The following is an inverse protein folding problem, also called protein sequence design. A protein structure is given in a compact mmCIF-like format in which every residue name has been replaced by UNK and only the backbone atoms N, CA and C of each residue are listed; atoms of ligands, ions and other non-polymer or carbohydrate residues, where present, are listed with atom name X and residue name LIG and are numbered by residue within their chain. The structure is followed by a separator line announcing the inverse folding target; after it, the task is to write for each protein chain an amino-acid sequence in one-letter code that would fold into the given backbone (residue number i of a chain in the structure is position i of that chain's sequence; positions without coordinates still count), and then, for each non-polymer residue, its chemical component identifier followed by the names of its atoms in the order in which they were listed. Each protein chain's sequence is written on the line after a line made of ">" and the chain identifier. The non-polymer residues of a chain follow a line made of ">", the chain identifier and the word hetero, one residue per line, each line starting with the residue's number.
data_IF_455660071901
#
_entry.id   IF_455660071901
#
_cell.length_a   1.000
_cell.length_b   1.000
_cell.length_c   1.000
_cell.angle_alpha   90.00
_cell.angle_beta   90.00
_cell.angle_gamma   90.00
#
_symmetry.space_group_name_H-M   'P 1'
#
loop_
_entity.id
_entity.type
_entity.pdbx_description
1 polymer ?
#
# COMPACT_ATOMS: atom_id res chain seq x y z
N UNK A 1 -13.93 -18.22 20.20
CA UNK A 1 -14.70 -17.05 20.62
C UNK A 1 -14.21 -15.57 20.20
N UNK A 2 -13.92 -14.90 18.58
CA UNK A 2 -13.04 -13.95 18.38
C UNK A 2 -12.61 -12.73 19.33
N UNK A 3 -11.89 -12.30 19.43
CA UNK A 3 -11.47 -11.25 20.32
C UNK A 3 -11.40 -10.07 19.61
N UNK A 4 -11.58 -8.69 20.47
CA UNK A 4 -11.88 -7.73 20.28
C UNK A 4 -10.92 -7.02 19.70
N UNK A 5 -9.70 -7.39 20.26
CA UNK A 5 -8.49 -7.58 19.69
C UNK A 5 -7.88 -8.13 18.01
N UNK A 6 -8.34 -8.97 17.91
CA UNK A 6 -8.49 -9.69 16.86
C UNK A 6 -9.28 -9.13 15.98
N UNK A 7 -10.46 -8.58 16.11
CA UNK A 7 -10.77 -8.11 14.64
C UNK A 7 -10.58 -6.65 14.96
N UNK A 8 -10.21 -5.79 15.41
CA UNK A 8 -9.00 -4.67 15.28
C UNK A 8 -8.12 -4.35 14.32
N UNK A 9 -7.11 -5.56 14.56
CA UNK A 9 -5.81 -5.92 13.84
C UNK A 9 -6.40 -5.98 12.07
N UNK A 10 -7.45 -7.32 12.32
CA UNK A 10 -8.05 -7.01 10.76
C UNK A 10 -8.64 -5.76 10.15
N UNK A 11 -9.25 -4.94 10.81
CA UNK A 11 -9.26 -3.67 10.47
C UNK A 11 -8.66 -2.78 9.83
N UNK A 12 -7.71 -2.91 10.77
CA UNK A 12 -6.70 -1.99 10.97
C UNK A 12 -6.03 -2.48 9.08
N UNK A 13 -5.52 -3.91 9.49
CA UNK A 13 -5.09 -4.59 8.09
C UNK A 13 -5.61 -3.72 6.94
N UNK A 14 -6.82 -4.40 7.08
CA UNK A 14 -7.82 -3.73 5.30
C UNK A 14 -7.78 -1.92 5.32
N UNK A 15 -7.71 -1.81 6.23
CA UNK A 15 -8.01 0.07 6.49
C UNK A 15 -6.20 0.20 5.64
N UNK A 16 -5.09 -0.22 6.16
CA UNK A 16 -3.95 0.21 5.58
C UNK A 16 -3.74 -0.59 4.09
N UNK A 17 -4.17 -1.39 3.96
CA UNK A 17 -3.83 -1.92 3.06
C UNK A 17 -4.95 -1.48 1.72
N UNK A 18 -6.13 -1.39 1.62
CA UNK A 18 -7.21 -0.26 1.04
C UNK A 18 -6.29 1.42 0.42
N UNK A 19 -5.37 1.56 1.65
CA UNK A 19 -4.93 3.07 1.57
C UNK A 19 -4.16 3.22 0.68
N UNK A 20 -3.12 1.82 0.02
CA UNK A 20 -2.39 1.58 -0.97
C UNK A 20 -3.08 2.04 -2.45
N UNK A 21 -4.53 1.76 -2.26
CA UNK A 21 -4.92 1.25 -3.93
C UNK A 21 -5.62 3.16 -3.41
N UNK A 22 -6.11 3.66 -2.65
CA UNK A 22 -6.24 5.42 -3.07
C UNK A 22 -4.65 6.25 -2.98
N UNK A 23 -4.11 5.62 -2.73
CA UNK A 23 -2.53 6.69 -3.08
C UNK A 23 -2.69 6.52 -4.62
N UNK A 24 -2.60 4.68 -5.44
CA UNK A 24 -3.01 5.00 -6.69
C UNK A 24 -3.63 5.72 -7.60
N UNK A 25 -5.09 6.23 -6.75
CA UNK A 25 -5.61 6.76 -7.71
C UNK A 25 -5.69 8.30 -7.39
N UNK A 26 -5.32 8.42 -6.21
CA UNK A 26 -4.44 10.19 -5.85
C UNK A 26 -3.01 10.03 -7.70
N UNK A 27 -1.93 9.01 -7.09
CA UNK A 27 -0.84 9.19 -8.49
C UNK A 27 -1.84 9.32 -10.16
N UNK A 28 -2.58 8.61 -10.21
CA UNK A 28 -3.33 8.44 -11.60
C UNK A 28 -4.13 9.81 -11.79
N UNK A 29 -4.77 10.44 -10.88
CA UNK A 29 -5.50 11.78 -10.71
C UNK A 29 -4.29 12.79 -11.11
N UNK A 30 -3.59 13.07 -9.97
CA UNK A 30 -2.89 14.19 -9.87
C UNK A 30 -1.78 14.22 -11.00
N UNK A 31 -1.08 13.20 -11.57
CA UNK A 31 -0.34 13.13 -12.72
C UNK A 31 -0.91 12.65 -14.23
N UNK A 32 -2.35 12.59 -14.13
CA UNK A 32 -3.01 12.82 -15.33
C UNK A 32 -2.75 11.24 -15.68
N UNK A 33 -2.63 10.12 -15.16
CA UNK A 33 -2.01 8.78 -15.99
C UNK A 33 -3.12 8.22 -17.04
N UNK A 34 -4.44 8.80 -16.81
CA UNK A 34 -5.42 8.34 -17.66
C UNK A 34 -6.13 6.89 -17.69
N UNK A 35 -5.32 6.18 -16.36
CA UNK A 35 -6.13 5.19 -16.37
C UNK A 35 -7.75 4.47 -16.31
N UNK A 36 -8.11 3.05 -16.42
CA UNK A 36 -9.10 3.12 -16.54
C UNK A 36 -9.72 2.65 -14.75
N UNK A 37 -10.78 3.66 -14.33
CA UNK A 37 -11.10 3.52 -13.17
C UNK A 37 -10.70 2.20 -12.26
N UNK A 38 -11.69 1.27 -12.66
CA UNK A 38 -11.66 -0.21 -11.95
C UNK A 38 -10.44 -0.90 -11.91
N UNK A 39 -9.82 -0.63 -13.07
CA UNK A 39 -8.10 -1.26 -12.71
C UNK A 39 -7.00 -0.59 -12.34
N UNK A 40 -7.33 0.73 -11.81
CA UNK A 40 -6.32 1.45 -10.68
C UNK A 40 -6.43 0.40 -9.17
N UNK A 41 -5.17 0.21 -9.08
CA UNK A 41 -4.41 -0.18 -8.04
C UNK A 41 -3.10 0.31 -7.63
N UNK A 42 -2.10 -0.01 -6.46
CA UNK A 42 -0.91 0.40 -6.24
C UNK A 42 -0.09 -0.51 -7.19
N UNK A 43 -0.15 -2.04 -7.78
CA UNK A 43 0.74 -2.29 -8.81
C UNK A 43 0.52 -1.87 -9.82
N UNK A 44 -0.89 -1.66 -10.41
CA UNK A 44 -0.93 -1.33 -12.02
C UNK A 44 -0.23 0.21 -12.24
N UNK A 45 -0.81 0.73 -11.09
CA UNK A 45 -0.48 2.61 -11.54
C UNK A 45 0.08 2.85 -12.52
N UNK A 46 1.66 2.18 -12.16
CA UNK A 46 2.94 2.66 -12.61
C UNK A 46 3.05 2.22 -14.36
N UNK A 47 2.59 1.08 -14.56
CA UNK A 47 2.35 -0.27 -15.66
C UNK A 47 1.86 0.52 -16.81
N UNK A 48 1.97 0.38 -18.25
CA UNK A 48 1.73 0.51 -19.20
C UNK A 48 0.45 -0.53 -18.95
N UNK A 49 -1.09 -0.46 -19.70
CA UNK A 49 -2.20 -1.01 -19.60
C UNK A 49 -1.88 -2.78 -20.12
N UNK A 50 -2.20 -3.96 -19.65
CA UNK A 50 -1.71 -5.05 -19.91
C UNK A 50 -0.06 -5.32 -20.66
N UNK A 51 0.56 -4.54 -20.37
CA UNK A 51 1.89 -5.18 -19.94
C UNK A 51 2.53 -5.06 -19.10
N UNK A 52 3.70 -5.68 -18.38
CA UNK A 52 4.83 -5.25 -17.51
C UNK A 52 5.64 -4.20 -17.83
N UNK A 53 5.60 -3.32 -18.32
CA UNK A 53 6.47 -2.40 -18.70
C UNK A 53 5.95 -1.22 -17.90
N UNK A 54 6.83 -0.29 -17.48
CA UNK A 54 6.82 0.84 -16.65
C UNK A 54 6.04 1.95 -17.75
N UNK A 55 5.44 3.13 -17.00
CA UNK A 55 4.95 4.00 -18.36
C UNK A 55 6.30 4.63 -18.55
N UNK A 56 6.20 5.14 -20.05
CA UNK A 56 7.63 5.79 -20.37
C UNK A 56 7.75 7.26 -19.30
N UNK A 57 6.72 8.01 -19.18
CA UNK A 57 6.81 9.03 -18.27
C UNK A 57 7.59 9.12 -17.00
N UNK A 58 7.53 8.02 -16.47
CA UNK A 58 8.17 7.71 -15.20
C UNK A 58 9.68 7.03 -14.99
N UNK A 59 10.17 6.80 -16.47
CA UNK A 59 11.78 6.08 -16.65
C UNK A 59 12.94 7.25 -16.49
N UNK A 60 12.85 8.51 -16.94
CA UNK A 60 13.85 9.34 -16.43
C UNK A 60 12.98 10.86 -15.58
N UNK A 61 11.75 10.48 -15.03
CA UNK A 61 11.54 11.23 -14.32
C UNK A 61 11.76 11.76 -12.96
N UNK A 62 12.53 13.12 -12.64
CA UNK A 62 13.18 13.80 -11.79
C UNK A 62 12.32 13.79 -10.24
N UNK A 63 11.53 12.53 -10.36
CA UNK A 63 10.65 13.25 -8.40
C UNK A 63 11.27 11.68 -7.76
N UNK A 64 12.17 12.08 -7.32
CA UNK A 64 12.62 10.64 -6.44
C UNK A 64 11.34 10.02 -5.31
N UNK A 65 10.65 11.02 -4.72
CA UNK A 65 9.22 10.30 -3.79
C UNK A 65 8.88 9.66 -4.42
N UNK A 66 8.55 9.81 -5.92
CA UNK A 66 7.37 9.15 -6.78
C UNK A 66 8.33 8.13 -7.07
N UNK A 67 9.55 7.79 -7.53
CA UNK A 67 10.19 6.76 -7.78
C UNK A 67 10.21 5.78 -6.23
N UNK A 68 10.30 6.29 -4.92
CA UNK A 68 9.84 5.86 -3.61
C UNK A 68 8.92 4.84 -3.58
N UNK A 69 7.81 5.53 -4.12
CA UNK A 69 6.32 4.93 -4.22
C UNK A 69 6.88 4.00 -5.16
N UNK A 70 7.13 4.50 -6.11
CA UNK A 70 7.01 2.92 -7.09
C UNK A 70 7.81 1.58 -6.47
N UNK A 71 9.15 1.78 -6.00
CA UNK A 71 9.83 0.49 -5.50
C UNK A 71 8.85 0.21 -4.16
N UNK A 72 8.66 0.72 -3.19
CA UNK A 72 7.46 0.18 -2.94
C UNK A 72 6.32 -0.55 -2.74
N UNK A 73 5.73 -0.39 -4.35
CA UNK A 73 4.85 -1.36 -4.71
C UNK A 73 5.47 -2.14 -5.52
N UNK A 74 6.94 -2.59 -6.14
CA UNK A 74 7.17 -3.20 -6.35
C UNK A 74 7.83 -4.07 -5.21
N UNK A 75 8.05 -4.27 -3.90
CA UNK A 75 8.76 -4.92 -2.89
C UNK A 75 7.32 -5.39 -2.64
N UNK A 76 5.88 -4.84 -2.66
CA UNK A 76 4.84 -5.64 -2.19
C UNK A 76 4.04 -6.86 -3.47
N UNK A 77 4.98 -6.15 -4.51
CA UNK A 77 4.47 -7.15 -5.88
C UNK A 77 5.13 -7.82 -6.98
N UNK A 78 6.23 -7.03 -6.91
CA UNK A 78 7.33 -7.96 -7.94
C UNK A 78 7.81 -9.09 -7.49
N UNK A 79 7.33 -10.41 -8.05
CA UNK A 79 7.76 -11.88 -7.59
C UNK A 79 9.14 -12.15 -7.87
N UNK A 80 9.95 -11.61 -8.00
CA UNK A 80 11.48 -11.59 -8.72
C UNK A 80 12.42 -11.15 -7.41
N UNK A 81 11.76 -9.53 -6.88
CA UNK A 81 11.92 -9.21 -5.61
C UNK A 81 11.69 -9.82 -4.19
N UNK A 82 10.24 -10.27 -4.69
CA UNK A 82 10.20 -11.34 -3.14
C UNK A 82 11.15 -12.64 -2.82
N UNK A 83 11.83 -12.90 -3.75
CA UNK A 83 12.69 -13.87 -3.34
C UNK A 83 14.44 -13.72 -3.16
N UNK A 84 14.48 -12.03 -2.91
CA UNK A 84 15.55 -11.55 -2.40
C UNK A 84 15.32 -11.22 -1.16
N UNK A 85 14.34 -9.80 -1.06
CA UNK A 85 13.88 -9.03 0.01
C UNK A 85 12.73 -9.56 0.79
N UNK A 86 11.99 -10.74 0.56
CA UNK A 86 11.51 -10.84 1.68
C UNK A 86 10.26 -11.80 1.30
N UNK A 87 10.04 -12.92 1.70
CA UNK A 87 8.67 -14.00 1.42
C UNK A 87 7.56 -13.91 1.53
N UNK A 88 7.16 -12.60 2.54
CA UNK A 88 6.12 -11.87 3.18
C UNK A 88 5.17 -10.92 1.97
N UNK A 89 5.95 -10.94 1.06
CA UNK A 89 4.85 -9.98 -0.45
C UNK A 89 3.80 -10.84 -0.47
N UNK A 90 3.85 -12.12 -0.91
CA UNK A 90 2.96 -13.16 -0.79
C UNK A 90 1.64 -13.56 -0.13
N UNK A 91 2.39 -13.66 1.36
CA UNK A 91 1.57 -13.40 2.37
C UNK A 91 0.36 -12.53 2.98
N UNK A 92 1.13 -11.63 2.63
CA UNK A 92 0.49 -10.14 2.65
C UNK A 92 -0.71 -10.15 1.93
N UNK A 93 -0.54 -10.38 0.54
CA UNK A 93 -1.49 -10.12 -0.84
C UNK A 93 -2.56 -11.64 -0.56
N UNK A 94 -2.10 -12.85 -0.06
CA UNK A 94 -3.25 -13.65 0.45
C UNK A 94 -4.01 -13.72 1.57
N UNK A 95 -3.31 -12.53 3.12
CA UNK A 95 -4.46 -12.18 3.68
C UNK A 95 -5.09 -11.05 3.42
N UNK A 96 -4.66 -10.33 2.81
CA UNK A 96 -5.99 -9.59 1.77
C UNK A 96 -7.11 -10.11 1.40
N UNK A 97 -6.67 -10.87 0.40
CA UNK A 97 -7.95 -11.81 -0.36
C UNK A 97 -8.61 -12.28 0.66
N UNK A 98 -7.93 -13.30 1.37
CA UNK A 98 -8.66 -14.13 2.39
C UNK A 98 -9.50 -13.02 3.77
N UNK A 99 -9.38 -11.73 4.32
CA UNK A 99 -10.05 -10.83 4.67
C UNK A 99 -10.99 -10.37 3.75
N UNK A 100 -11.05 -10.20 2.55
CA UNK A 100 -11.85 -9.55 1.69
C UNK A 100 -13.10 -10.52 0.59
N UNK A 101 -12.58 -11.39 0.74
CA UNK A 101 -13.27 -12.86 -0.04
C UNK A 101 -13.58 -13.89 0.39
N UNK A 102 -12.94 -14.42 1.41
CA UNK A 102 -12.50 -15.37 2.00
C UNK A 102 -12.90 -15.34 3.58
N UNK A 103 -13.52 -17.05 3.93
CA UNK A 103 -13.24 -16.87 5.46
C UNK A 103 -11.41 -17.07 6.35
N UNK A 104 -11.11 -15.83 6.95
CA UNK A 104 -9.98 -15.69 7.47
C UNK A 104 -10.14 -16.56 8.81
N UNK A 105 -9.77 -17.57 9.55
CA UNK A 105 -9.35 -17.99 10.56
C UNK A 105 -8.29 -18.20 11.60
N UNK A 106 -8.42 -17.24 12.75
CA UNK A 106 -7.21 -16.90 13.60
C UNK A 106 -7.21 -17.78 14.47
N UNK A 107 -6.14 -18.47 14.91
CA UNK A 107 -5.68 -19.26 15.95
C UNK A 107 -4.98 -18.21 17.14
N UNK A 108 -5.42 -18.38 18.30
CA UNK A 108 -4.44 -17.81 19.64
C UNK A 108 -3.35 -19.11 19.67
N UNK A 109 -2.12 -18.29 19.79
CA UNK A 109 -0.84 -19.13 20.05
C UNK A 109 -1.01 -20.51 20.72
N UNK A 110 -1.54 -20.34 22.11
CA UNK A 110 -1.90 -21.31 22.73
C UNK A 110 -2.54 -22.34 22.47
N UNK A 111 -3.57 -22.42 21.21
CA UNK A 111 -4.44 -23.61 20.56
C UNK A 111 -3.55 -24.27 19.74
N UNK A 112 -2.39 -24.29 19.52
CA UNK A 112 -1.62 -24.81 18.47
C UNK A 112 -1.45 -26.91 18.49
N UNK A 113 -2.31 -27.18 17.65
CA UNK A 113 -1.43 -27.91 17.25
C UNK A 113 -0.32 -28.28 16.55
N UNK A 114 0.82 -29.03 16.87
CA UNK A 114 2.36 -29.05 16.49
C UNK A 114 2.66 -28.71 14.49
N UNK A 115 1.51 -28.60 13.70
CA UNK A 115 1.21 -28.27 12.29
C UNK A 115 0.99 -27.67 11.68
N UNK A 116 0.93 -26.08 12.62
CA UNK A 116 0.24 -24.98 11.34
C UNK A 116 1.71 -23.26 11.51
N UNK A 117 2.40 -24.00 11.15
CA UNK A 117 3.63 -22.85 11.13
C UNK A 117 3.48 -21.95 9.81
N UNK A 118 2.38 -23.12 8.90
CA UNK A 118 2.13 -22.05 7.61
C UNK A 118 1.08 -21.56 7.32
N UNK A 119 0.49 -20.75 6.93
CA UNK A 119 -0.80 -20.18 6.49
C UNK A 119 -1.27 -21.18 5.29
N UNK A 120 -2.08 -22.67 5.78
CA UNK A 120 -2.80 -23.28 4.78
C UNK A 120 -3.73 -22.62 4.06
N UNK A 121 -4.15 -22.55 2.53
CA UNK A 121 -5.11 -22.68 1.58
C UNK A 121 -6.17 -23.64 1.38
N UNK A 122 -5.93 -24.64 2.66
CA UNK A 122 -6.75 -26.04 2.27
C UNK A 122 -8.27 -25.50 2.39
N UNK A 123 -9.45 -25.93 1.35
CA UNK A 123 -10.76 -24.81 1.24
C UNK A 123 -10.79 -23.68 1.48
N UNK A 124 -12.23 -23.96 2.27
CA UNK A 124 -12.74 -22.32 1.76
C UNK A 124 -12.27 -21.48 2.79
N UNK A 125 -11.82 -21.57 3.61
CA UNK A 125 -10.83 -21.01 4.61
C UNK A 125 -9.04 -20.77 4.62
N UNK A 126 -8.73 -19.66 5.37
CA UNK A 126 -7.51 -19.42 5.44
C UNK A 126 -7.06 -19.10 6.90
N UNK A 127 -6.14 -19.76 7.01
CA UNK A 127 -5.94 -20.09 8.46
C UNK A 127 -4.50 -19.16 8.88
N UNK A 128 -4.27 -18.57 10.28
CA UNK A 128 -3.29 -17.48 10.40
C UNK A 128 -3.37 -17.81 11.87
N UNK A 129 -2.20 -17.36 12.29
CA UNK A 129 -1.49 -17.13 14.04
C UNK A 129 -1.91 -15.59 14.47
N UNK A 130 -2.75 -15.62 15.64
CA UNK A 130 -2.70 -14.52 15.71
C UNK A 130 -1.85 -13.27 16.03
N UNK A 131 -0.15 -13.82 16.41
CA UNK A 131 0.96 -13.04 16.71
C UNK A 131 1.25 -12.26 14.91
N UNK A 132 0.87 -13.65 14.19
CA UNK A 132 1.56 -13.59 12.78
C UNK A 132 0.83 -12.31 11.87
N UNK A 133 -0.60 -12.77 12.24
CA UNK A 133 -1.57 -11.32 11.92
C UNK A 133 -0.92 -9.91 12.58
N UNK A 134 -0.94 -10.24 13.29
CA UNK A 134 -0.55 -8.55 14.21
C UNK A 134 0.74 -8.37 13.82
N UNK A 135 1.76 -9.17 13.55
CA UNK A 135 2.79 -8.86 13.01
C UNK A 135 2.47 -8.40 11.16
N UNK A 136 2.00 -9.03 10.39
CA UNK A 136 1.98 -8.68 9.44
C UNK A 136 0.79 -7.34 8.96
N UNK A 137 -0.18 -6.97 9.82
CA UNK A 137 -0.66 -5.65 9.85
C UNK A 137 0.16 -4.65 10.32
N UNK A 138 1.19 -4.62 11.11
CA UNK A 138 2.08 -3.12 11.31
C UNK A 138 2.98 -3.40 10.45
N UNK A 139 3.26 -4.62 9.71
CA UNK A 139 4.18 -4.17 8.35
C UNK A 139 3.33 -3.39 7.40
N UNK A 140 2.23 -3.83 7.14
CA UNK A 140 1.40 -3.04 6.26
C UNK A 140 1.13 -1.89 6.96
N UNK A 141 1.00 -1.72 7.84
CA UNK A 141 0.49 -0.15 8.17
C UNK A 141 1.96 0.68 7.94
N UNK A 142 2.99 0.16 8.42
CA UNK A 142 4.44 0.67 8.07
C UNK A 142 4.70 1.44 6.66
N UNK A 143 4.54 0.38 5.40
CA UNK A 143 4.22 0.84 4.21
C UNK A 143 3.17 1.62 3.75
N UNK A 144 1.99 1.54 4.04
CA UNK A 144 1.28 2.59 4.17
C UNK A 144 1.58 4.05 4.73
N UNK A 145 2.07 3.83 5.68
CA UNK A 145 2.53 5.11 5.55
C UNK A 145 3.77 5.42 5.69
N UNK A 146 4.81 4.91 5.08
CA UNK A 146 5.70 5.36 4.16
C UNK A 146 5.09 5.70 2.51
N UNK A 147 4.53 4.85 2.51
CA UNK A 147 3.75 5.43 0.67
C UNK A 147 2.90 7.01 0.86
N UNK A 148 2.05 7.20 2.14
CA UNK A 148 1.58 8.32 2.62
C UNK A 148 2.82 9.76 2.23
N UNK A 149 4.17 9.17 3.38
CA UNK A 149 4.90 10.21 3.45
C UNK A 149 5.53 10.39 1.88
N UNK A 150 5.95 9.43 0.96
CA UNK A 150 6.68 9.31 -0.28
C UNK A 150 5.76 9.98 -1.01
N UNK A 151 4.02 10.43 -1.50
CA UNK A 151 3.25 10.61 -1.57
C UNK A 151 3.23 12.58 -1.63
N UNK A 152 3.20 12.47 -0.06
CA UNK A 152 3.36 13.82 0.21
C UNK A 152 4.62 14.46 -0.12
N UNK A 153 5.76 14.40 -0.85
CA UNK A 153 7.00 14.64 -0.84
C UNK A 153 7.04 14.52 -2.37
N UNK A 154 6.53 13.67 -2.78
CA UNK A 154 6.06 13.60 -4.20
C UNK A 154 5.55 14.83 -5.10
N UNK A 155 4.50 15.09 -4.48
CA UNK A 155 3.12 16.56 -5.01
C UNK A 155 4.41 17.65 -4.85
N UNK A 156 4.88 17.86 -3.28
CA UNK A 156 6.42 18.92 -3.16
C UNK A 156 6.76 19.26 -4.04
N UNK A 157 7.33 18.36 -4.37
CA UNK A 157 8.71 18.15 -5.35
C UNK A 157 7.89 18.61 -6.95
N UNK A 158 7.11 18.13 -7.44
CA UNK A 158 6.15 18.37 -8.62
C UNK A 158 5.61 19.76 -8.86
N UNK A 159 4.70 20.12 -7.37
CA UNK A 159 4.40 21.32 -7.22
C UNK A 159 5.58 22.68 -7.30
N UNK A 160 6.54 22.38 -6.89
CA UNK A 160 8.39 23.40 -6.83
C UNK A 160 8.35 23.21 -8.34
N UNK A 161 8.25 22.14 -9.28
CA UNK A 161 8.66 21.88 -10.13
C UNK A 161 7.77 22.83 -11.52
N UNK A 162 6.34 22.81 -10.83
CA UNK A 162 5.64 23.65 -11.74
C UNK A 162 5.73 25.01 -11.51
N UNK A 163 5.96 25.68 -10.27
CA UNK A 163 6.30 26.90 -9.90
C UNK A 163 7.66 27.59 -10.56
N UNK A 164 8.47 26.99 -10.85
CA UNK A 164 9.65 27.68 -11.15
C UNK A 164 9.30 27.33 -12.86
N UNK A 165 8.63 26.55 -13.24
CA UNK A 165 8.41 26.65 -14.69
C UNK A 165 6.79 27.90 -15.12
N UNK A 166 6.33 28.24 -14.09
CA UNK A 166 5.11 29.30 -14.30
C UNK A 166 5.32 30.06 -13.33
N UNK A 167 6.31 31.13 -13.43
CA UNK A 167 6.87 31.94 -12.40
C UNK A 167 5.58 32.91 -12.04
N UNK A 168 4.80 33.13 -13.04
CA UNK A 168 3.52 34.64 -13.30
C UNK A 168 2.27 33.86 -12.82
N UNK A 169 2.22 32.39 -11.69
CA UNK A 169 1.10 32.02 -11.81
C UNK A 169 1.28 32.28 -9.74
N UNK A 170 0.20 32.78 -9.35
CA UNK A 170 0.07 33.37 -7.72
C UNK A 170 -0.48 32.18 -7.40
N UNK A 171 0.72 31.42 -6.50
CA UNK A 171 0.16 30.50 -5.37
C UNK A 171 -0.15 31.29 -4.45
N UNK A 172 -1.51 31.94 -4.30
CA UNK A 172 -1.99 31.77 -2.81
C UNK A 172 -1.66 31.26 -1.83
N UNK A 173 -1.01 31.43 -0.84
CA UNK A 173 -0.15 31.18 0.37
C UNK A 173 -1.63 31.46 1.64
N UNK A 174 -2.33 30.18 1.84
CA UNK A 174 -3.12 30.29 2.90
C UNK A 174 -2.30 29.59 4.21
N UNK A 175 -2.28 30.44 4.96
CA UNK A 175 -1.57 30.58 6.57
C UNK A 175 -2.85 29.67 7.10
N UNK A 176 -2.47 28.01 7.63
CA UNK A 176 -2.72 27.98 8.46
C UNK A 176 -3.30 28.51 9.87
N UNK A 177 -4.18 28.75 10.43
CA UNK A 177 -4.33 30.00 11.62
C UNK A 177 -3.81 28.61 12.68
N UNK A 178 -2.92 28.69 14.00
CA UNK A 178 -2.37 28.03 14.40
C UNK A 178 -3.35 27.49 15.28
N UNK A 179 -3.43 26.51 15.57
CA UNK A 179 -4.08 25.91 16.74
C UNK A 179 -3.69 26.26 17.99
N UNK A 180 -4.10 27.37 18.47
CA UNK A 180 -3.94 27.70 20.12
C UNK A 180 -3.94 26.37 20.67
N UNK A 181 -3.25 25.99 21.49
CA UNK A 181 -3.28 24.92 22.56
C UNK A 181 -3.67 25.74 23.57
N UNK A 182 -5.07 25.27 24.30
CA UNK A 182 -6.03 25.66 25.58
C UNK A 182 -6.15 24.51 26.10
#
# INVERSE_FOLDING_TARGET
>A
MHSLATERVRTAYRIAYSLLDKVAFLVDHYWKLGKIVDRINFKNVWMVEGKPRLLDRFKDYPNWPLRGLFWLSKELFDDQLKRTTGPDARELHDIRNALEHKFLQVHEGWARPFMWTTPSSEGLGFSIDSDLLETKALRVMKIARSALIQLALAVGVEERTRARERPDTFIGSMSLYGLDDH
#
